data_IF_817295040155
#
_entry.id   IF_817295040155
#
_cell.length_a   1.000
_cell.length_b   1.000
_cell.length_c   1.000
_cell.angle_alpha   90.00
_cell.angle_beta   90.00
_cell.angle_gamma   90.00
#
_symmetry.space_group_name_H-M   'P 1'
#
loop_
_entity.id
_entity.type
_entity.pdbx_description
1 polymer ?
#
# COMPACT_ATOMS: atom_id res chain seq x y z
N UNK A 1 -20.36 -8.76 55.32
CA UNK A 1 -20.04 -8.99 54.48
C UNK A 1 -21.28 -9.36 53.58
N UNK A 2 -21.24 -8.30 52.47
CA UNK A 2 -22.49 -8.44 51.61
C UNK A 2 -22.02 -9.34 50.57
N UNK A 3 -22.20 -10.08 50.03
CA UNK A 3 -21.53 -11.20 48.61
C UNK A 3 -22.83 -10.64 47.77
N UNK A 4 -22.47 -10.19 46.67
CA UNK A 4 -23.74 -9.75 45.43
C UNK A 4 -23.18 -10.80 44.11
N UNK A 5 -24.06 -11.63 43.68
CA UNK A 5 -23.51 -12.43 42.87
C UNK A 5 -24.26 -12.54 41.71
N UNK A 6 -24.52 -12.15 39.83
CA UNK A 6 -25.30 -12.02 39.22
C UNK A 6 -25.93 -13.24 38.95
N UNK A 7 -27.23 -13.64 38.96
CA UNK A 7 -28.27 -14.47 38.65
C UNK A 7 -28.35 -14.38 36.99
N UNK A 8 -28.14 -15.56 36.63
CA UNK A 8 -28.26 -15.84 35.46
C UNK A 8 -26.72 -15.67 34.57
N UNK A 9 -26.83 -15.47 33.09
CA UNK A 9 -25.68 -14.98 32.23
C UNK A 9 -25.32 -13.75 32.71
N UNK A 10 -24.21 -12.80 32.56
CA UNK A 10 -23.82 -11.84 32.83
C UNK A 10 -22.29 -11.96 31.89
N UNK A 11 -22.67 -10.70 31.24
CA UNK A 11 -21.30 -10.07 29.95
C UNK A 11 -21.44 -8.30 30.61
N UNK A 12 -20.02 -8.29 30.91
CA UNK A 12 -19.86 -7.09 31.29
C UNK A 12 -18.36 -6.63 32.26
N UNK A 13 -18.06 -5.84 33.49
CA UNK A 13 -17.16 -5.50 33.88
C UNK A 13 -17.84 -5.32 35.56
N UNK A 14 -17.32 -6.20 36.63
CA UNK A 14 -17.64 -6.42 37.80
C UNK A 14 -16.11 -5.75 38.74
N UNK A 15 -15.88 -4.41 38.95
CA UNK A 15 -14.41 -4.07 39.25
C UNK A 15 -13.83 -4.94 38.42
N UNK A 16 -12.51 -5.20 39.22
CA UNK A 16 -11.22 -5.65 38.58
C UNK A 16 -11.76 -6.47 37.72
N UNK A 17 -12.58 -7.43 37.63
CA UNK A 17 -13.14 -8.68 36.58
C UNK A 17 -13.73 -8.15 35.20
N UNK A 18 -13.59 -9.29 34.22
CA UNK A 18 -14.52 -8.90 33.07
C UNK A 18 -15.68 -10.65 33.40
N UNK A 19 -16.44 -10.55 32.93
CA UNK A 19 -17.43 -11.70 32.79
C UNK A 19 -17.86 -11.73 31.76
N UNK A 20 -18.14 -12.81 31.21
CA UNK A 20 -18.58 -13.63 30.02
C UNK A 20 -18.52 -14.74 29.67
N UNK A 21 -19.78 -15.01 28.79
CA UNK A 21 -20.43 -16.74 28.69
C UNK A 21 -19.67 -17.34 27.45
N UNK A 22 -18.09 -18.00 27.78
CA UNK A 22 -17.72 -19.20 26.95
C UNK A 22 -18.37 -20.53 26.66
N UNK A 23 -18.68 -21.15 25.67
CA UNK A 23 -19.17 -22.38 25.49
C UNK A 23 -20.49 -22.68 26.70
N UNK A 24 -21.39 -22.02 26.85
CA UNK A 24 -22.82 -21.80 27.88
C UNK A 24 -22.35 -21.94 29.37
N UNK A 25 -20.63 -21.42 29.41
CA UNK A 25 -20.51 -21.21 31.10
C UNK A 25 -19.73 -20.02 31.15
N UNK A 26 -20.05 -19.63 32.20
CA UNK A 26 -20.19 -18.31 32.66
C UNK A 26 -18.46 -18.22 33.08
N UNK A 27 -18.17 -17.33 32.90
CA UNK A 27 -16.29 -17.02 33.06
C UNK A 27 -16.59 -16.04 33.81
N UNK A 28 -15.28 -15.71 34.90
CA UNK A 28 -14.96 -14.88 35.57
C UNK A 28 -13.46 -14.82 35.46
N UNK A 29 -12.83 -13.59 34.69
CA UNK A 29 -11.33 -13.11 34.99
C UNK A 29 -10.94 -12.05 35.14
N UNK A 30 -10.14 -11.97 36.06
CA UNK A 30 -9.40 -10.62 36.33
C UNK A 30 -9.29 -9.77 35.03
N UNK A 31 -9.16 -8.98 34.98
CA UNK A 31 -8.85 -7.60 34.05
C UNK A 31 -7.18 -7.62 34.40
N UNK A 32 -6.49 -7.76 32.80
CA UNK A 32 -5.59 -7.96 32.16
C UNK A 32 -5.07 -6.20 31.90
N UNK A 33 -4.79 -5.41 33.55
CA UNK A 33 -4.32 -3.77 32.92
C UNK A 33 -3.20 -3.62 32.27
N UNK A 34 -2.16 -4.70 31.88
CA UNK A 34 -1.07 -4.68 31.07
C UNK A 34 -1.18 -5.67 30.00
N UNK A 35 -1.92 -5.34 29.05
CA UNK A 35 -2.00 -6.63 27.92
C UNK A 35 -0.99 -6.57 27.07
N UNK A 36 -0.32 -7.57 26.89
CA UNK A 36 1.12 -7.72 26.21
C UNK A 36 0.56 -6.75 24.57
N UNK A 37 -0.54 -7.02 23.92
CA UNK A 37 -1.14 -6.19 22.52
C UNK A 37 -2.36 -5.07 22.95
N UNK A 38 -2.21 -3.81 24.12
CA UNK A 38 -3.39 -3.23 23.98
C UNK A 38 -4.31 -2.86 23.10
N UNK A 39 -4.62 -3.23 22.05
CA UNK A 39 -5.06 -3.20 20.50
C UNK A 39 -5.68 -1.22 20.70
N UNK A 40 -4.47 -0.50 20.84
CA UNK A 40 -4.64 0.83 21.00
C UNK A 40 -5.32 1.51 19.80
N UNK A 41 -5.85 2.56 20.02
CA UNK A 41 -6.27 3.07 18.39
C UNK A 41 -5.30 3.57 17.70
N UNK A 42 -3.82 3.48 17.54
CA UNK A 42 -2.66 4.21 16.89
C UNK A 42 -2.02 2.62 16.53
N UNK A 43 -2.42 1.18 17.65
CA UNK A 43 -1.67 0.39 16.67
C UNK A 43 -3.09 -0.29 16.13
N UNK A 44 -4.17 0.26 16.20
CA UNK A 44 -5.23 -0.74 15.24
C UNK A 44 -5.41 0.26 13.69
N UNK A 45 -5.13 1.51 13.65
CA UNK A 45 -4.37 2.47 13.09
C UNK A 45 -3.62 2.14 11.77
N UNK A 46 -2.62 1.44 12.01
CA UNK A 46 -1.24 1.11 11.78
C UNK A 46 -1.96 -0.32 11.16
N UNK A 47 -2.90 -1.08 11.65
CA UNK A 47 -2.51 -2.72 11.25
C UNK A 47 -3.54 -2.74 10.01
N UNK A 48 -4.74 -1.61 9.95
CA UNK A 48 -5.60 -1.12 9.26
C UNK A 48 -4.90 -0.52 7.51
N UNK A 49 -3.92 0.17 7.58
CA UNK A 49 -3.16 0.62 6.57
C UNK A 49 -2.12 -0.47 6.11
N UNK A 50 -1.35 -1.19 7.07
CA UNK A 50 -1.04 -2.47 6.11
C UNK A 50 -1.71 -3.25 5.27
N UNK A 51 -3.26 -4.06 5.27
CA UNK A 51 -3.68 -4.48 4.45
C UNK A 51 -3.37 -4.09 3.05
N UNK A 52 -3.94 -2.76 2.85
CA UNK A 52 -3.71 -2.06 1.22
C UNK A 52 -2.39 -2.20 0.66
N UNK A 53 -1.23 -2.32 1.57
CA UNK A 53 0.26 -1.92 1.41
C UNK A 53 0.42 -3.17 0.99
N UNK A 54 0.06 -4.05 1.50
CA UNK A 54 0.42 -6.07 1.30
C UNK A 54 -0.64 -6.17 0.04
N UNK A 55 -1.78 -5.56 -0.18
CA UNK A 55 -2.49 -5.98 -1.27
C UNK A 55 -1.60 -5.38 -2.57
N UNK A 56 -0.98 -3.85 -2.26
CA UNK A 56 0.00 -3.63 -3.48
C UNK A 56 1.23 -4.68 -3.25
N UNK A 57 1.50 -4.89 -2.89
CA UNK A 57 2.80 -5.75 -2.71
C UNK A 57 2.87 -6.72 -3.39
N UNK A 58 1.78 -7.91 -3.22
CA UNK A 58 1.43 -8.28 -3.89
C UNK A 58 1.24 -8.44 -5.61
N UNK A 59 0.84 -7.76 -5.95
CA UNK A 59 0.59 -7.00 -7.28
C UNK A 59 2.12 -6.71 -8.02
N UNK A 60 2.80 -5.78 -7.14
CA UNK A 60 4.16 -5.34 -7.73
C UNK A 60 5.29 -6.28 -6.63
N UNK A 61 5.17 -7.29 -6.63
CA UNK A 61 6.24 -7.92 -5.72
C UNK A 61 7.55 -8.35 -7.01
N UNK A 62 7.46 -8.41 -7.72
CA UNK A 62 8.57 -8.98 -9.31
C UNK A 62 9.44 -7.27 -8.80
N UNK A 63 8.84 -6.28 -9.46
CA UNK A 63 9.22 -5.34 -9.42
C UNK A 63 10.19 -4.34 -8.09
N UNK A 64 9.48 -4.95 -6.76
CA UNK A 64 9.69 -4.18 -5.54
C UNK A 64 10.79 -4.97 -5.22
N UNK A 65 11.11 -6.45 -5.46
CA UNK A 65 12.62 -7.04 -5.16
C UNK A 65 13.69 -6.74 -5.70
N UNK A 66 13.75 -5.84 -6.54
CA UNK A 66 14.79 -5.64 -7.11
C UNK A 66 15.08 -4.04 -7.53
N UNK A 67 13.72 -3.22 -6.58
CA UNK A 67 13.67 -1.99 -6.79
C UNK A 67 14.34 -0.59 -5.50
N UNK A 68 14.96 -1.33 -4.58
CA UNK A 68 15.88 -0.57 -3.26
C UNK A 68 17.10 -0.99 -3.71
N UNK A 69 18.22 -0.35 -3.99
CA UNK A 69 19.62 -0.13 -4.35
C UNK A 69 20.31 0.49 -2.99
N UNK A 70 19.65 1.04 -1.83
CA UNK A 70 20.35 1.88 -0.80
C UNK A 70 19.96 0.55 0.28
N UNK A 71 19.15 -0.47 0.25
CA UNK A 71 18.75 -1.25 1.15
C UNK A 71 19.97 -1.68 2.28
N UNK A 72 19.68 -1.57 3.24
CA UNK A 72 20.53 -2.22 4.60
C UNK A 72 20.38 -3.71 4.18
N UNK A 73 21.98 -4.11 4.79
CA UNK A 73 22.08 -5.67 4.33
C UNK A 73 20.39 -6.54 5.02
N UNK A 74 20.04 -6.02 6.39
CA UNK A 74 19.36 -6.97 7.25
C UNK A 74 18.05 -6.99 6.43
N UNK A 75 17.47 -6.03 5.91
CA UNK A 75 16.33 -5.70 5.19
C UNK A 75 16.31 -6.09 3.57
N UNK A 76 15.02 -6.93 3.39
CA UNK A 76 14.74 -6.95 2.43
C UNK A 76 14.31 -5.98 1.60
N UNK A 77 14.11 -6.11 0.38
CA UNK A 77 13.09 -5.01 -0.02
C UNK A 77 11.73 -4.84 0.26
N UNK A 78 10.92 -5.68 0.42
CA UNK A 78 9.56 -6.01 0.62
C UNK A 78 9.71 -5.46 2.68
N UNK A 79 10.39 -5.59 3.24
CA UNK A 79 10.82 -4.69 4.63
C UNK A 79 11.02 -3.17 3.98
N UNK A 80 12.02 -2.67 3.08
CA UNK A 80 11.98 -1.67 3.05
C UNK A 80 10.50 -0.72 2.19
N UNK A 81 9.88 -1.55 1.25
CA UNK A 81 8.92 -1.45 1.11
C UNK A 81 7.89 -0.59 1.99
N UNK A 82 7.29 -2.15 2.87
CA UNK A 82 5.91 -1.53 3.91
C UNK A 82 6.85 -0.75 4.56
N UNK A 83 7.80 -0.10 5.28
CA UNK A 83 8.26 0.34 6.18
C UNK A 83 7.73 2.39 5.41
N UNK A 84 8.39 2.38 4.50
CA UNK A 84 8.39 3.37 3.37
C UNK A 84 6.84 4.07 3.44
N UNK A 85 6.34 2.87 2.68
CA UNK A 85 5.14 3.12 2.71
C UNK A 85 3.99 3.27 3.87
N UNK A 86 4.02 2.69 4.82
CA UNK A 86 3.33 2.49 6.36
C UNK A 86 3.27 3.76 6.58
N UNK A 87 4.74 4.81 6.61
CA UNK A 87 4.42 6.03 6.74
C UNK A 87 3.53 7.29 5.98
N UNK A 88 3.69 6.83 4.90
CA UNK A 88 3.36 8.03 3.69
C UNK A 88 2.12 7.42 3.31
N UNK A 89 1.59 6.25 3.01
CA UNK A 89 0.09 6.04 3.31
C UNK A 89 -1.22 6.13 4.06
N UNK A 90 -1.89 6.93 3.69
CA UNK A 90 -3.07 7.22 4.19
C UNK A 90 -4.32 6.24 4.00
N UNK A 91 -4.50 5.33 3.73
CA UNK A 91 -5.17 4.38 3.20
C UNK A 91 -6.24 3.09 4.04
N UNK A 92 -6.77 3.31 3.92
CA UNK A 92 -7.73 2.39 5.23
C UNK A 92 -8.65 1.55 4.44
N UNK A 93 -8.51 0.26 4.51
CA UNK A 93 -9.21 -0.62 4.44
C UNK A 93 -10.40 -1.01 5.49
N UNK A 94 -11.71 -1.36 5.05
CA UNK A 94 -12.98 -1.59 5.96
C UNK A 94 -12.46 -3.22 5.99
N UNK A 95 -13.10 -4.06 6.64
CA UNK A 95 -12.89 -5.62 7.48
C UNK A 95 -13.17 -6.42 6.20
N UNK A 96 -14.12 -6.16 5.17
CA UNK A 96 -14.66 -7.24 4.27
C UNK A 96 -13.88 -6.79 3.18
N UNK A 97 -13.35 -6.06 2.43
CA UNK A 97 -12.16 -5.34 1.52
C UNK A 97 -10.85 -5.39 2.13
N UNK A 98 -9.94 -5.72 3.54
CA UNK A 98 -9.08 -6.26 3.27
C UNK A 98 -9.13 -7.56 3.37
N UNK A 99 -10.28 -8.34 3.83
CA UNK A 99 -10.52 -10.00 3.67
C UNK A 99 -10.66 -10.57 1.96
N UNK A 100 -11.22 -9.30 1.39
CA UNK A 100 -11.32 -9.63 -0.14
C UNK A 100 -10.33 -9.35 -1.08
N UNK A 101 -9.18 -8.73 -0.15
CA UNK A 101 -7.97 -8.38 -0.56
C UNK A 101 -7.71 -7.34 -1.59
N UNK A 102 -8.39 -6.00 -1.78
CA UNK A 102 -9.21 -5.49 -2.83
C UNK A 102 -7.66 -4.36 -2.09
N UNK A 103 -7.07 -3.42 -3.48
CA UNK A 103 -6.21 -2.91 -3.68
C UNK A 103 -6.64 -0.94 -4.08
N UNK A 104 -6.60 -0.28 -3.43
CA UNK A 104 -6.58 1.02 -3.48
C UNK A 104 -5.00 1.62 -3.81
N UNK A 105 -5.37 2.04 -5.64
CA UNK A 105 -4.66 2.87 -5.55
C UNK A 105 -3.78 3.96 -5.43
N UNK A 106 -2.60 4.23 -4.65
CA UNK A 106 -2.10 5.38 -4.16
C UNK A 106 -1.00 6.03 -4.13
N UNK A 107 -0.23 6.82 -3.62
CA UNK A 107 0.83 7.05 -3.98
C UNK A 107 2.46 6.32 -3.02
N UNK A 108 2.36 5.89 -3.85
CA UNK A 108 3.38 4.07 -2.75
C UNK A 108 5.03 4.72 -3.33
N UNK A 109 5.77 4.62 -2.51
CA UNK A 109 7.80 4.61 -2.75
C UNK A 109 7.48 2.71 -3.31
N UNK A 110 7.92 3.25 -4.59
CA UNK A 110 7.67 1.91 -5.43
C UNK A 110 9.63 1.11 -5.01
N UNK A 111 10.37 2.62 -5.56
CA UNK A 111 11.94 2.65 -5.52
C UNK A 111 12.84 3.86 -5.04
N UNK A 112 13.67 3.03 -4.67
CA UNK A 112 14.86 4.23 -4.20
C UNK A 112 16.29 3.62 -4.75
N UNK A 113 16.99 4.89 -5.05
CA UNK A 113 18.29 4.79 -5.65
C UNK A 113 19.00 5.83 -5.88
N UNK A 114 20.11 5.81 -6.61
CA UNK A 114 21.20 7.28 -6.63
C UNK A 114 20.50 7.73 -7.99
N UNK A 115 19.75 7.17 -9.03
CA UNK A 115 19.29 8.32 -10.13
C UNK A 115 18.32 8.82 -9.68
N UNK A 116 18.35 10.60 -10.28
CA UNK A 116 17.28 11.06 -10.70
C UNK A 116 16.00 10.75 -10.43
N UNK A 117 14.80 11.28 -9.32
CA UNK A 117 13.59 11.34 -9.72
C UNK A 117 13.47 11.82 -10.88
N UNK A 118 12.19 11.13 -12.17
CA UNK A 118 12.03 11.47 -13.13
C UNK A 118 10.52 11.80 -12.50
N UNK A 119 9.98 13.00 -12.90
CA UNK A 119 9.15 13.74 -13.10
C UNK A 119 8.35 13.10 -13.95
N UNK A 120 6.73 13.08 -13.58
CA UNK A 120 6.06 13.16 -14.56
C UNK A 120 4.55 13.94 -14.48
N UNK A 121 4.18 14.42 -15.19
CA UNK A 121 3.21 15.29 -15.58
C UNK A 121 2.09 14.73 -16.75
N UNK A 122 0.66 14.86 -16.00
CA UNK A 122 -0.44 14.83 -17.47
C UNK A 122 -1.18 15.43 -18.17
N UNK A 123 -0.49 15.52 -19.29
CA UNK A 123 -0.89 16.66 -20.52
C UNK A 123 -1.92 15.97 -20.96
N UNK A 124 -3.44 16.54 -21.03
CA UNK A 124 -4.69 15.78 -21.61
C UNK A 124 -4.31 14.27 -21.53
N UNK A 125 -4.34 13.16 -22.55
CA UNK A 125 -3.77 11.83 -22.28
C UNK A 125 -2.98 11.02 -22.82
N UNK A 126 -1.84 12.17 -22.39
CA UNK A 126 -0.28 11.73 -22.36
C UNK A 126 0.27 11.76 -21.42
N UNK A 127 1.03 10.97 -20.93
CA UNK A 127 1.95 11.21 -19.31
C UNK A 127 3.01 11.77 -20.00
N UNK A 128 3.56 12.76 -19.91
CA UNK A 128 5.08 13.39 -19.95
C UNK A 128 5.74 13.28 -19.15
N UNK A 129 7.45 12.62 -19.15
CA UNK A 129 8.60 12.37 -18.43
C UNK A 129 9.30 13.24 -18.58
N UNK A 130 9.94 13.57 -17.50
CA UNK A 130 11.24 15.02 -17.55
C UNK A 130 12.53 14.02 -18.36
N UNK A 131 12.34 12.61 -18.67
CA UNK A 131 13.41 12.03 -19.66
C UNK A 131 13.61 12.62 -20.91
N UNK A 132 14.47 13.31 -21.41
CA UNK A 132 15.04 13.68 -22.64
C UNK A 132 14.83 12.52 -23.50
N UNK A 133 14.51 12.90 -25.12
CA UNK A 133 14.96 12.42 -26.39
C UNK A 133 15.49 13.18 -27.70
N UNK A 134 15.91 12.49 -28.53
CA UNK A 134 16.47 13.30 -29.17
C UNK A 134 15.12 14.36 -30.11
N UNK A 135 14.74 15.56 -30.90
CA UNK A 135 14.25 16.35 -31.17
C UNK A 135 13.35 15.70 -32.48
N UNK A 136 12.21 15.46 -32.34
CA UNK A 136 11.05 14.43 -33.77
C UNK A 136 11.46 12.72 -33.58
N UNK A 137 12.18 12.79 -32.33
CA UNK A 137 12.40 11.09 -32.36
C UNK A 137 10.69 10.66 -31.85
N UNK A 138 10.40 9.87 -32.64
CA UNK A 138 8.99 8.79 -32.32
C UNK A 138 9.27 7.52 -32.11
N UNK A 139 8.53 6.79 -31.25
CA UNK A 139 8.54 5.25 -31.62
C UNK A 139 7.67 4.87 -32.22
N UNK A 140 8.07 4.25 -33.26
CA UNK A 140 6.97 3.37 -33.98
C UNK A 140 7.38 1.89 -34.04
N UNK A 141 6.56 1.10 -35.08
CA UNK A 141 7.05 -0.70 -35.04
C UNK A 141 8.30 -0.83 -35.46
N UNK A 142 9.02 0.21 -36.05
CA UNK A 142 10.23 0.07 -36.39
C UNK A 142 11.52 0.12 -35.51
N UNK A 143 10.85 0.78 -34.74
CA UNK A 143 11.39 1.55 -33.52
C UNK A 143 12.44 0.20 -32.65
N UNK A 144 13.74 -0.45 -32.67
CA UNK A 144 14.05 -1.17 -31.69
C UNK A 144 14.56 -0.25 -30.12
N UNK A 145 14.49 -1.65 -29.22
CA UNK A 145 15.21 -1.33 -28.14
C UNK A 145 16.33 -0.92 -28.12
N UNK A 146 17.11 -1.29 -28.72
CA UNK A 146 18.28 -0.56 -28.50
C UNK A 146 18.85 0.66 -29.34
N UNK A 147 17.90 0.99 -29.99
CA UNK A 147 17.77 2.34 -29.97
C UNK A 147 17.26 3.40 -28.94
N UNK A 148 15.71 3.33 -28.83
CA UNK A 148 15.56 3.76 -27.47
C UNK A 148 16.31 3.91 -26.70
N UNK A 149 17.04 3.08 -26.37
CA UNK A 149 17.90 2.94 -24.92
C UNK A 149 19.13 3.79 -24.94
N UNK A 150 19.96 3.45 -26.47
CA UNK A 150 21.03 4.72 -26.91
C UNK A 150 20.54 6.36 -26.53
N UNK A 151 19.00 6.57 -27.23
CA UNK A 151 18.59 8.02 -27.31
C UNK A 151 18.55 7.90 -26.22
N UNK A 152 18.17 7.63 -24.96
CA UNK A 152 17.70 8.20 -23.47
C UNK A 152 19.49 8.23 -23.08
N UNK A 153 20.20 7.10 -23.40
CA UNK A 153 21.57 7.43 -22.81
C UNK A 153 22.22 8.22 -23.21
N UNK A 154 22.15 9.18 -24.19
CA UNK A 154 22.56 9.88 -24.97
C UNK A 154 22.26 11.19 -24.91
N UNK A 155 20.63 11.34 -24.17
CA UNK A 155 20.24 12.20 -24.10
C UNK A 155 19.67 12.87 -22.67
N UNK A 156 19.91 11.86 -21.54
CA UNK A 156 20.22 12.16 -20.61
C UNK A 156 21.22 12.06 -19.25
N UNK A 157 22.31 12.57 -19.19
CA UNK A 157 23.47 12.75 -18.50
C UNK A 157 23.69 11.81 -17.49
N UNK A 158 22.31 11.57 -16.57
CA UNK A 158 22.49 10.36 -15.36
C UNK A 158 22.06 9.19 -15.56
N UNK A 159 21.39 9.46 -17.16
CA UNK A 159 21.63 7.73 -16.91
C UNK A 159 22.81 7.07 -17.91
N UNK A 160 23.27 5.44 -17.53
CA UNK A 160 24.13 4.47 -18.19
C UNK A 160 23.61 3.48 -18.32
N UNK A 161 24.42 2.91 -19.61
CA UNK A 161 24.00 1.38 -20.10
C UNK A 161 23.96 0.54 -18.62
N UNK A 162 22.82 -0.24 -18.67
CA UNK A 162 22.81 -1.37 -16.97
C UNK A 162 21.80 -0.93 -16.24
N UNK A 163 21.19 0.58 -16.23
CA UNK A 163 20.34 1.17 -15.58
C UNK A 163 18.54 0.41 -15.76
N UNK A 164 17.93 0.15 -15.41
CA UNK A 164 16.67 -0.30 -15.15
C UNK A 164 15.38 1.04 -15.40
N UNK A 165 14.91 1.26 -16.21
CA UNK A 165 13.77 1.91 -16.41
C UNK A 165 12.21 1.33 -16.08
N UNK A 166 11.75 1.38 -15.51
CA UNK A 166 10.09 0.70 -15.56
C UNK A 166 9.18 1.30 -15.35
N UNK A 167 8.24 1.71 -16.31
CA UNK A 167 6.94 2.45 -16.26
C UNK A 167 5.69 1.54 -15.62
N UNK A 168 5.32 1.86 -14.47
CA UNK A 168 4.52 1.11 -14.14
C UNK A 168 2.86 1.74 -14.64
N UNK A 169 2.14 1.65 -15.04
CA UNK A 169 0.65 1.90 -14.84
C UNK A 169 -0.16 1.55 -13.57
N UNK A 170 -0.69 1.74 -12.85
CA UNK A 170 -1.92 1.51 -12.18
C UNK A 170 -3.49 1.54 -12.08
N UNK A 171 -4.07 0.97 -12.74
CA UNK A 171 -5.77 1.40 -12.83
C UNK A 171 -6.23 0.43 -11.84
N UNK A 172 -7.27 1.49 -11.01
CA UNK A 172 -8.19 1.09 -9.71
C UNK A 172 -9.47 1.23 -10.96
N UNK A 173 -10.04 0.00 -10.80
CA UNK A 173 -11.56 -0.24 -11.63
C UNK A 173 -12.16 -1.30 -10.45
N UNK A 174 -13.66 -0.08 -10.39
CA UNK A 174 -14.61 -0.32 -9.44
C UNK A 174 -15.30 -2.05 -10.07
N UNK A 175 -15.09 -2.97 -8.72
CA UNK A 175 -16.12 -4.01 -9.84
C UNK A 175 -17.78 -3.89 -9.62
N UNK A 176 -18.48 -4.16 -10.78
CA UNK A 176 -19.70 -3.92 -11.31
C UNK A 176 -20.98 -4.43 -10.51
N UNK A 177 -20.51 -4.88 -9.58
CA UNK A 177 -21.57 -5.53 -8.54
C UNK A 177 -22.41 -4.34 -7.41
N UNK A 178 -23.88 -4.12 -8.07
CA UNK A 178 -24.44 -4.17 -6.55
C UNK A 178 -24.20 -4.58 -4.95
N UNK A 179 -23.40 -3.30 -4.67
CA UNK A 179 -23.01 -3.82 -3.08
C UNK A 179 -24.34 -3.28 -2.19
N UNK A 180 -25.01 -3.99 -1.89
CA UNK A 180 -26.18 -3.52 -0.84
C UNK A 180 -25.70 -3.65 0.28
N UNK A 181 -24.58 -3.01 0.75
CA UNK A 181 -24.07 -2.79 2.64
C UNK A 181 -23.77 -1.33 2.52
N UNK A 182 -24.38 -1.13 3.33
CA UNK A 182 -24.15 0.33 4.13
C UNK A 182 -22.98 0.91 4.41
N UNK A 183 -22.10 1.27 3.04
CA UNK A 183 -20.73 2.12 3.48
C UNK A 183 -21.30 3.88 3.97
N UNK A 184 -20.78 4.03 4.60
CA UNK A 184 -21.02 5.98 5.09
C UNK A 184 -20.15 6.32 4.35
N UNK A 185 -20.87 6.94 2.53
CA UNK A 185 -21.06 8.29 2.18
C UNK A 185 -19.50 9.30 2.55
N UNK A 186 -18.41 9.28 3.00
CA UNK A 186 -16.93 9.49 3.10
C UNK A 186 -16.25 9.62 1.75
N UNK A 187 -16.81 9.85 0.38
CA UNK A 187 -15.30 10.39 -0.48
C UNK A 187 -14.95 9.14 -1.35
N UNK A 188 -15.90 8.29 -1.62
CA UNK A 188 -16.15 7.34 -3.26
C UNK A 188 -16.02 8.36 -3.87
N UNK A 189 -15.35 9.91 -3.88
CA UNK A 189 -15.16 10.90 -5.25
C UNK A 189 -14.68 10.60 -5.87
N UNK A 190 -15.41 10.26 -7.14
CA UNK A 190 -14.47 10.44 -8.90
C UNK A 190 -12.97 9.93 -8.79
N UNK A 191 -12.31 8.48 -8.74
CA UNK A 191 -10.98 8.81 -9.58
C UNK A 191 -11.24 7.26 -9.74
N UNK A 192 -11.49 7.38 -10.89
CA UNK A 192 -11.05 6.71 -12.18
C UNK A 192 -9.87 7.15 -11.88
N UNK A 193 -8.97 7.08 -11.34
CA UNK A 193 -6.61 7.18 -10.96
C UNK A 193 -6.01 6.72 -11.97
N UNK A 194 -6.07 6.82 -12.96
CA UNK A 194 -4.81 6.45 -13.86
C UNK A 194 -3.90 7.33 -13.16
N UNK A 195 -2.92 6.36 -12.33
CA UNK A 195 -1.74 6.31 -12.05
C UNK A 195 -0.52 5.60 -12.58
N UNK A 196 0.23 6.47 -13.14
CA UNK A 196 1.91 6.13 -13.60
C UNK A 196 3.04 6.22 -12.66
N UNK A 197 3.67 5.13 -12.21
CA UNK A 197 4.72 5.87 -11.38
C UNK A 197 5.99 5.00 -11.75
N UNK A 198 7.05 6.17 -12.60
CA UNK A 198 8.01 5.50 -13.14
C UNK A 198 8.82 5.09 -12.09
N UNK A 199 9.65 4.02 -11.80
CA UNK A 199 10.77 3.67 -11.42
C UNK A 199 12.26 3.56 -12.05
N UNK A 200 13.23 4.33 -11.62
CA UNK A 200 14.26 3.99 -12.32
C UNK A 200 15.41 3.85 -10.99
N UNK A 201 16.34 2.81 -11.44
CA UNK A 201 16.97 1.79 -11.16
C UNK A 201 18.49 1.82 -11.90
N UNK A 202 19.32 1.54 -11.00
CA UNK A 202 21.36 1.24 -11.45
C UNK A 202 21.27 -0.64 -11.66
#
# INVERSE_FOLDING_TARGET
MITTFPLGSYHGRIENMAAYVRCGKQVFRSINNRPANPRTVAQMRQRTKLSNILSVYRILSSFVRESYQTRPPSLTAYNVFIKNNLKATEVFLDKGEALAKVCVVAEFNISEGTLPTIETTVSGDRLVTSLQLPAGFSIDETTTLGEVSSCLVGCNASLRYGDKLSILYLMQVRPQREINFYMPHAELKLLQQNRFSVAAEQ
#
